data_IF_860489408577
#
_entry.id   IF_860489408577
#
_cell.length_a   1.000
_cell.length_b   1.000
_cell.length_c   1.000
_cell.angle_alpha   90.00
_cell.angle_beta   90.00
_cell.angle_gamma   90.00
#
_symmetry.space_group_name_H-M   'P 1'
#
loop_
_entity.id
_entity.type
_entity.pdbx_description
1 polymer ?
#
# COMPACT_ATOMS: atom_id res chain seq x y z
N UNK A 1 38.20 44.79 -13.98
CA UNK A 1 38.84 43.26 -13.98
C UNK A 1 37.94 42.66 -13.11
N UNK A 2 37.58 41.09 -13.63
CA UNK A 2 36.31 40.21 -13.27
C UNK A 2 35.86 40.72 -12.37
N UNK A 3 34.65 40.07 -12.32
CA UNK A 3 34.04 38.43 -13.48
C UNK A 3 32.45 38.09 -12.88
N UNK A 4 31.33 37.98 -12.95
CA UNK A 4 30.18 37.60 -12.78
C UNK A 4 30.22 36.24 -11.46
N UNK A 5 29.48 35.81 -10.57
CA UNK A 5 28.97 34.54 -10.52
C UNK A 5 27.83 35.11 -9.40
N UNK A 6 27.07 34.22 -10.51
CA UNK A 6 25.66 33.65 -9.56
C UNK A 6 26.10 32.38 -9.61
N UNK A 7 25.85 32.01 -8.16
CA UNK A 7 26.10 30.19 -7.95
C UNK A 7 24.88 29.64 -7.90
N UNK A 8 23.96 28.93 -8.41
CA UNK A 8 23.58 27.49 -8.67
C UNK A 8 22.61 27.15 -7.59
N UNK A 9 21.45 27.07 -8.06
CA UNK A 9 19.98 26.40 -7.54
C UNK A 9 20.58 25.06 -8.02
N UNK A 10 21.18 24.19 -6.72
CA UNK A 10 21.03 22.67 -6.80
C UNK A 10 20.21 22.15 -7.10
N UNK A 11 19.91 21.60 -8.56
CA UNK A 11 19.29 20.31 -9.13
C UNK A 11 19.41 18.85 -8.67
N UNK A 12 18.67 18.31 -7.80
CA UNK A 12 19.17 17.36 -7.30
C UNK A 12 18.93 16.18 -8.27
N UNK A 13 19.64 15.89 -9.00
CA UNK A 13 19.83 15.00 -10.20
C UNK A 13 20.00 13.28 -9.23
N UNK A 14 19.40 12.97 -9.08
CA UNK A 14 19.20 11.40 -8.41
C UNK A 14 18.47 10.66 -9.29
N UNK A 15 20.22 10.43 -9.96
CA UNK A 15 19.67 9.39 -11.17
C UNK A 15 20.28 8.00 -10.28
N UNK A 16 19.08 7.56 -9.88
CA UNK A 16 19.67 6.02 -9.10
C UNK A 16 19.50 5.08 -9.99
N UNK A 17 19.78 4.79 -11.37
CA UNK A 17 20.14 3.47 -11.79
C UNK A 17 19.63 2.25 -10.84
N UNK A 18 19.00 2.42 -10.23
CA UNK A 18 19.26 0.47 -9.22
C UNK A 18 18.46 -0.52 -10.36
N UNK A 19 19.87 -1.25 -11.39
CA UNK A 19 20.02 -2.16 -11.71
C UNK A 19 18.86 -3.24 -10.62
N UNK A 20 17.75 -3.37 -11.04
CA UNK A 20 16.89 -4.34 -10.07
C UNK A 20 16.79 -5.77 -10.91
N UNK A 21 17.53 -6.34 -10.27
CA UNK A 21 17.71 -7.25 -11.19
C UNK A 21 16.57 -8.57 -11.00
N UNK A 22 16.28 -8.10 -9.35
CA UNK A 22 14.91 -9.28 -8.93
C UNK A 22 13.66 -8.88 -9.66
N UNK A 23 12.89 -9.52 -9.53
CA UNK A 23 11.12 -9.94 -9.43
C UNK A 23 10.24 -9.38 -8.70
N UNK A 24 9.77 -8.57 -8.68
CA UNK A 24 9.11 -7.64 -7.87
C UNK A 24 8.08 -8.95 -7.20
N UNK A 25 7.85 -8.65 -5.24
CA UNK A 25 6.78 -9.31 -5.37
C UNK A 25 5.18 -8.72 -5.02
N UNK A 26 4.17 -8.86 -4.99
CA UNK A 26 3.34 -8.39 -5.12
C UNK A 26 2.29 -8.71 -3.71
N UNK A 27 2.12 -7.57 -2.86
CA UNK A 27 1.32 -8.04 -1.37
C UNK A 27 -0.02 -7.06 -1.19
N UNK A 28 -0.88 -7.64 -0.77
CA UNK A 28 -2.32 -7.06 -0.19
C UNK A 28 -1.86 -6.10 1.31
N UNK A 29 -2.28 -4.70 1.08
CA UNK A 29 -2.26 -3.50 1.95
C UNK A 29 -3.76 -3.49 2.28
N UNK A 30 -4.22 -3.58 3.40
CA UNK A 30 -5.64 -3.14 3.80
C UNK A 30 -5.40 -1.93 4.74
N UNK A 31 -6.33 -0.88 4.61
CA UNK A 31 -6.36 0.33 5.66
C UNK A 31 -7.35 0.09 6.18
N UNK A 32 -7.37 0.08 7.75
CA UNK A 32 -8.73 -0.11 8.33
C UNK A 32 -9.25 1.17 8.59
N UNK A 33 -10.91 0.94 8.97
CA UNK A 33 -11.82 1.84 9.49
C UNK A 33 -11.28 3.05 10.08
N UNK A 34 -10.63 2.55 11.15
CA UNK A 34 -9.68 3.88 12.39
C UNK A 34 -8.90 4.42 11.56
N UNK A 35 -8.06 4.24 10.35
CA UNK A 35 -7.22 4.79 9.46
C UNK A 35 -8.22 5.88 8.66
N UNK A 36 -8.90 4.88 7.74
CA UNK A 36 -9.93 5.48 6.29
C UNK A 36 -10.51 6.67 7.15
N UNK A 37 -11.10 6.66 8.23
CA UNK A 37 -11.95 7.48 8.44
C UNK A 37 -11.50 8.95 8.40
N UNK A 38 -10.38 8.96 9.10
CA UNK A 38 -9.65 10.22 8.93
C UNK A 38 -8.69 10.85 8.21
N UNK A 39 -9.30 11.86 7.18
CA UNK A 39 -8.63 11.71 6.05
C UNK A 39 -6.54 11.75 6.02
N UNK A 40 -6.70 12.54 7.15
CA UNK A 40 -5.18 13.01 7.52
C UNK A 40 -4.49 11.92 8.20
N UNK A 41 -4.83 10.98 8.48
CA UNK A 41 -4.44 9.34 8.76
C UNK A 41 -4.20 8.58 8.03
N UNK A 42 -5.25 8.11 7.00
CA UNK A 42 -4.94 7.52 5.50
C UNK A 42 -3.66 8.16 4.59
N UNK A 43 -3.56 9.69 4.17
CA UNK A 43 -2.44 9.88 3.85
C UNK A 43 -1.58 10.41 4.04
N UNK A 44 -1.56 10.59 5.82
CA UNK A 44 0.04 10.08 6.00
C UNK A 44 0.41 8.38 6.01
N UNK A 45 -0.22 7.77 6.17
CA UNK A 45 -0.44 6.30 5.54
C UNK A 45 0.50 5.58 4.80
N UNK A 46 -0.51 6.71 3.34
CA UNK A 46 -0.25 6.38 2.41
C UNK A 46 1.47 6.89 1.74
N UNK A 47 1.63 8.27 2.26
CA UNK A 47 3.09 8.45 2.35
C UNK A 47 4.07 7.82 3.12
N UNK A 48 3.98 7.06 3.83
CA UNK A 48 4.22 6.35 4.72
C UNK A 48 5.27 5.02 3.45
N UNK A 49 4.49 4.54 2.72
CA UNK A 49 4.01 3.55 1.80
C UNK A 49 4.91 3.75 0.67
N UNK A 50 5.06 4.97 0.33
CA UNK A 50 5.25 5.75 -0.84
C UNK A 50 7.31 5.77 -0.31
N UNK A 51 7.22 6.47 1.04
CA UNK A 51 8.57 6.88 1.38
C UNK A 51 9.64 5.56 1.62
N UNK A 52 8.71 4.39 1.72
CA UNK A 52 8.92 3.09 1.30
C UNK A 52 9.58 2.08 0.22
N UNK A 53 9.23 2.99 -0.93
CA UNK A 53 9.66 2.49 -2.15
C UNK A 53 8.44 2.08 -2.79
N UNK A 54 7.56 1.24 -1.71
CA UNK A 54 6.50 0.48 -3.10
C UNK A 54 5.89 1.13 -4.01
N UNK A 55 5.43 0.44 -4.78
CA UNK A 55 4.35 0.63 -6.04
C UNK A 55 3.31 0.50 -5.48
N UNK A 56 2.11 1.20 -5.72
CA UNK A 56 0.93 1.33 -5.95
C UNK A 56 0.04 0.72 -7.06
N UNK A 57 0.24 -0.56 -7.09
CA UNK A 57 -0.56 -1.61 -8.45
C UNK A 57 -1.62 -1.14 -8.83
N UNK A 58 -2.52 -1.42 -7.87
CA UNK A 58 -3.88 -1.47 -8.20
C UNK A 58 -4.84 -0.72 -6.76
N UNK A 59 -5.82 0.03 -6.81
CA UNK A 59 -6.31 0.38 -5.51
C UNK A 59 -7.62 0.69 -5.43
N UNK A 60 -8.37 0.41 -4.51
CA UNK A 60 -9.87 1.31 -4.39
C UNK A 60 -10.36 1.53 -2.79
N UNK A 61 -10.89 2.32 -2.71
CA UNK A 61 -11.50 2.53 -1.42
C UNK A 61 -13.49 2.14 -1.63
N UNK A 62 -13.81 1.31 -0.45
CA UNK A 62 -14.80 0.53 -0.55
C UNK A 62 -15.49 0.08 1.12
N UNK A 63 -17.11 0.74 1.12
CA UNK A 63 -17.56 -0.20 2.17
C UNK A 63 -18.47 -1.64 2.38
N UNK A 64 -17.31 -2.28 3.09
CA UNK A 64 -17.92 -3.54 2.99
C UNK A 64 -19.03 -4.02 3.92
N UNK A 65 -19.97 -5.14 3.42
CA UNK A 65 -20.72 -5.69 4.41
C UNK A 65 -20.37 -6.71 4.95
N UNK A 66 -21.02 -6.70 6.03
CA UNK A 66 -20.27 -7.75 7.33
C UNK A 66 -20.28 -9.02 6.92
N UNK A 67 -21.06 -9.94 5.88
CA UNK A 67 -21.13 -11.05 5.15
C UNK A 67 -20.16 -10.59 4.55
N UNK A 68 -19.75 -9.88 3.74
CA UNK A 68 -18.34 -9.97 2.45
C UNK A 68 -17.11 -10.07 3.72
N UNK A 69 -17.35 -9.75 4.75
CA UNK A 69 -16.22 -9.83 5.63
C UNK A 69 -16.19 -10.64 5.97
N UNK A 70 -16.66 -11.56 6.57
CA UNK A 70 -16.92 -12.54 7.11
C UNK A 70 -16.62 -14.09 6.06
N UNK A 71 -16.63 -14.08 4.69
CA UNK A 71 -16.30 -14.60 3.87
C UNK A 71 -14.79 -14.44 3.68
N UNK A 72 -14.29 -13.22 3.93
CA UNK A 72 -12.85 -12.71 3.98
C UNK A 72 -12.11 -13.09 5.25
N UNK A 73 -12.67 -13.26 6.43
CA UNK A 73 -12.10 -13.88 7.67
C UNK A 73 -12.56 -15.03 7.74
N UNK A 74 -13.14 -16.17 6.79
CA UNK A 74 -13.68 -17.40 7.47
C UNK A 74 -12.67 -18.22 7.80
N UNK A 75 -11.65 -18.37 7.71
CA UNK A 75 -10.68 -19.19 8.64
C UNK A 75 -10.02 -18.92 9.92
N UNK A 76 -10.97 -18.21 9.86
CA UNK A 76 -11.06 -17.34 11.67
C UNK A 76 -12.70 -17.67 12.43
N UNK A 77 -13.73 -18.01 11.52
CA UNK A 77 -15.13 -18.18 11.82
C UNK A 77 -14.96 -18.89 13.82
N UNK A 78 -14.43 -19.95 13.69
CA UNK A 78 -14.36 -20.05 14.83
C UNK A 78 -13.72 -19.71 15.89
N UNK A 79 -12.82 -18.53 15.78
CA UNK A 79 -12.05 -17.61 17.08
C UNK A 79 -13.29 -16.71 17.70
N UNK A 80 -12.97 -16.80 18.99
CA UNK A 80 -14.01 -15.91 19.91
C UNK A 80 -13.60 -14.59 19.34
N UNK A 81 -12.70 -13.80 18.78
CA UNK A 81 -12.88 -12.59 18.33
C UNK A 81 -13.40 -12.08 16.83
N UNK A 82 -13.99 -13.36 16.29
CA UNK A 82 -14.37 -13.38 14.75
C UNK A 82 -15.12 -12.48 14.67
N UNK A 83 -16.73 -12.51 15.46
CA UNK A 83 -17.72 -11.03 15.40
C UNK A 83 -17.26 -9.91 15.70
N UNK A 84 -16.69 -9.52 16.46
CA UNK A 84 -15.93 -8.53 16.91
C UNK A 84 -15.19 -7.72 15.30
N UNK A 85 -14.40 -8.37 15.23
CA UNK A 85 -13.30 -8.14 14.04
C UNK A 85 -14.44 -7.98 12.49
N UNK A 86 -15.09 -8.66 12.39
CA UNK A 86 -16.14 -8.80 11.51
C UNK A 86 -16.69 -7.29 11.15
N UNK A 87 -17.60 -7.15 12.46
CA UNK A 87 -18.25 -6.18 12.61
C UNK A 87 -17.47 -4.93 12.65
N UNK A 88 -16.08 -4.35 13.29
CA UNK A 88 -15.42 -3.91 13.20
C UNK A 88 -15.01 -3.44 11.38
N UNK A 89 -14.93 -4.60 10.85
CA UNK A 89 -14.18 -4.29 9.72
C UNK A 89 -15.13 -3.89 8.51
N UNK A 90 -16.59 -4.11 9.00
CA UNK A 90 -17.56 -4.21 7.98
C UNK A 90 -18.46 -2.29 8.42
N UNK A 91 -17.47 -1.93 9.59
CA UNK A 91 -17.53 -0.22 10.28
C UNK A 91 -17.31 1.10 9.97
N UNK A 92 -16.88 0.68 8.32
CA UNK A 92 -16.77 1.97 7.54
C UNK A 92 -15.83 1.56 6.37
N UNK A 93 -15.10 2.72 5.70
CA UNK A 93 -14.18 2.50 4.21
C UNK A 93 -13.05 1.60 4.79
N UNK A 94 -12.53 1.03 3.94
CA UNK A 94 -11.24 0.32 4.02
C UNK A 94 -10.90 0.50 2.51
N UNK A 95 -9.53 1.42 2.56
CA UNK A 95 -8.34 1.48 1.52
C UNK A 95 -7.86 0.38 1.50
N UNK A 96 -7.64 -0.46 0.26
CA UNK A 96 -7.29 -1.45 -0.31
C UNK A 96 -6.45 -1.44 -1.51
N UNK A 97 -5.15 -2.17 -1.30
CA UNK A 97 -4.29 -1.73 -2.46
C UNK A 97 -3.48 -2.77 -2.92
N UNK A 98 -3.15 -3.29 -3.68
CA UNK A 98 -1.87 -4.24 -3.99
C UNK A 98 -0.74 -3.02 -4.09
N UNK A 99 0.24 -3.71 -4.03
CA UNK A 99 1.67 -3.00 -3.43
C UNK A 99 2.41 -4.10 -4.21
N UNK A 100 3.36 -3.22 -5.01
CA UNK A 100 4.75 -4.24 -5.46
C UNK A 100 6.03 -3.72 -4.96
N UNK A 101 6.97 -4.47 -4.39
CA UNK A 101 8.53 -4.60 -4.04
C UNK A 101 8.99 -5.05 -4.12
N UNK A 102 10.21 -5.34 -4.15
CA UNK A 102 10.85 -6.54 -3.76
C UNK A 102 10.97 -6.72 -2.66
N UNK A 103 10.69 -8.25 -2.29
CA UNK A 103 10.47 -8.66 -1.03
C UNK A 103 9.02 -7.82 -0.26
N UNK A 104 8.23 -7.65 -0.90
CA UNK A 104 6.99 -7.02 -0.64
C UNK A 104 6.08 -7.29 0.79
N UNK A 105 6.08 -8.86 1.12
CA UNK A 105 5.19 -9.46 2.03
C UNK A 105 6.26 -8.86 3.32
N UNK A 106 7.71 -9.19 2.98
CA UNK A 106 8.29 -8.64 4.74
C UNK A 106 8.33 -7.02 4.40
N UNK A 107 8.85 -6.58 4.08
CA UNK A 107 9.14 -5.21 3.56
C UNK A 107 7.58 -4.46 4.38
N UNK A 108 6.15 -4.96 4.08
CA UNK A 108 5.23 -4.58 4.46
C UNK A 108 4.81 -4.42 5.75
N UNK A 109 5.15 -5.87 5.86
CA UNK A 109 4.96 -6.51 7.47
C UNK A 109 6.07 -5.39 8.79
N UNK A 110 7.17 -5.28 7.97
CA UNK A 110 8.11 -4.53 8.77
C UNK A 110 7.75 -3.04 8.91
N UNK A 111 6.61 -2.55 7.96
CA UNK A 111 6.72 -1.52 7.72
C UNK A 111 5.32 -0.94 9.10
N UNK A 112 4.16 -2.26 9.11
CA UNK A 112 3.51 -2.44 9.87
C UNK A 112 3.54 -2.61 11.42
N UNK A 113 4.62 -3.45 11.14
CA UNK A 113 5.12 -3.53 12.85
C UNK A 113 4.52 -4.76 13.88
N UNK A 114 4.97 -5.11 15.10
CA UNK A 114 3.84 -6.07 15.33
C UNK A 114 2.72 -5.71 15.47
N UNK A 115 1.56 -6.73 15.72
CA UNK A 115 -0.04 -6.94 15.69
C UNK A 115 -0.08 -6.03 16.89
N UNK A 116 0.28 -6.69 18.19
CA UNK A 116 -0.33 -5.72 19.22
C UNK A 116 0.00 -4.63 19.48
N UNK A 117 -0.47 -3.30 19.63
CA UNK A 117 0.13 -2.12 19.03
C UNK A 117 0.64 -2.02 20.47
N UNK A 118 0.67 -2.21 21.73
CA UNK A 118 1.27 -2.21 22.69
C UNK A 118 2.63 -2.36 22.62
N UNK A 119 2.90 -3.67 22.04
CA UNK A 119 3.95 -3.82 21.53
C UNK A 119 4.90 -2.90 20.68
N UNK A 120 4.28 -3.05 19.11
CA UNK A 120 4.42 -2.05 18.71
C UNK A 120 4.95 -1.01 18.72
N UNK A 121 4.23 0.18 19.84
CA UNK A 121 4.84 1.32 20.11
C UNK A 121 6.24 1.21 20.79
N UNK A 122 6.64 -0.49 21.63
CA UNK A 122 7.67 -0.16 22.26
C UNK A 122 9.21 -0.42 21.57
N UNK A 123 8.28 -1.32 20.40
CA UNK A 123 9.74 -2.33 19.48
C UNK A 123 9.69 -1.60 17.99
N UNK A 124 8.77 -0.99 17.48
CA UNK A 124 9.03 -0.43 16.48
C UNK A 124 8.04 0.90 16.51
N UNK A 125 8.43 1.80 16.78
CA UNK A 125 7.38 3.37 17.61
C UNK A 125 7.63 3.94 15.96
N UNK A 126 7.98 3.86 15.09
CA UNK A 126 7.59 4.30 13.76
C UNK A 126 6.64 3.62 13.14
N UNK A 127 6.52 2.18 12.93
CA UNK A 127 5.50 1.43 12.45
C UNK A 127 4.07 2.51 12.15
N UNK A 128 3.89 1.45 11.28
CA UNK A 128 2.06 1.94 11.31
C UNK A 128 0.83 1.91 12.56
N UNK A 129 1.43 0.51 12.39
CA UNK A 129 0.39 0.10 14.12
C UNK A 129 0.80 0.57 15.48
N UNK A 130 2.22 1.19 15.49
CA UNK A 130 2.47 2.22 16.70
C UNK A 130 2.00 3.83 17.17
N UNK A 131 1.55 3.95 15.53
CA UNK A 131 1.90 5.49 15.47
C UNK A 131 0.13 5.65 15.05
N UNK A 132 -0.71 5.05 14.30
CA UNK A 132 -2.18 4.76 14.07
C UNK A 132 -3.06 3.57 14.80
N UNK A 133 -2.71 2.69 14.97
CA UNK A 133 -3.24 1.62 16.06
C UNK A 133 -4.15 2.15 17.39
N UNK A 134 -5.48 1.36 17.68
CA UNK A 134 -5.67 1.69 18.88
C UNK A 134 -5.74 1.02 19.81
N UNK A 135 -5.82 -0.62 18.99
CA UNK A 135 -6.15 -1.80 20.03
C UNK A 135 -6.01 -2.91 19.08
N UNK A 136 -5.73 -4.10 19.75
CA UNK A 136 -5.24 -5.32 19.08
C UNK A 136 -5.88 -5.10 17.43
N UNK A 137 -7.54 -5.53 17.59
CA UNK A 137 -8.00 -5.56 16.65
C UNK A 137 -7.97 -4.41 15.65
N UNK A 138 -8.14 -2.87 16.67
CA UNK A 138 -8.32 -1.52 15.57
C UNK A 138 -6.76 -1.15 15.38
N UNK A 139 -5.65 -1.96 15.01
CA UNK A 139 -4.63 -1.78 14.92
C UNK A 139 -3.82 -0.91 13.59
N UNK A 140 -4.81 -0.17 12.75
CA UNK A 140 -4.71 0.48 11.26
C UNK A 140 -4.67 -0.43 10.51
N UNK A 141 -3.66 -1.50 10.22
CA UNK A 141 -3.93 -1.53 8.95
C UNK A 141 -3.61 -3.97 9.23
N UNK A 142 -3.52 -3.88 7.63
CA UNK A 142 -3.47 -5.75 7.50
C UNK A 142 -2.17 -5.60 6.58
N UNK A 143 -2.24 -6.76 6.48
CA UNK A 143 -1.40 -7.39 5.26
C UNK A 143 -0.89 -8.88 5.18
N UNK A 144 -0.83 -9.13 3.89
CA UNK A 144 -0.72 -11.08 4.07
C UNK A 144 0.58 -11.40 4.59
N UNK A 145 0.70 -12.37 5.33
CA UNK A 145 1.80 -13.81 6.00
C UNK A 145 2.53 -14.15 4.83
N UNK A 146 2.35 -14.77 3.68
CA UNK A 146 2.78 -15.29 2.65
C UNK A 146 2.16 -14.77 0.97
N UNK A 147 3.00 -15.52 0.20
CA UNK A 147 2.44 -15.30 -1.13
C UNK A 147 1.02 -15.96 -1.45
N UNK A 148 0.75 -17.16 -0.58
CA UNK A 148 -0.36 -17.85 -0.64
C UNK A 148 -1.48 -17.22 -0.38
N UNK A 149 -1.04 -16.46 1.19
CA UNK A 149 -2.25 -15.39 1.13
C UNK A 149 -2.36 -14.49 0.93
N UNK A 150 -1.85 -13.59 -0.14
CA UNK A 150 -1.21 -12.26 -0.83
C UNK A 150 -2.44 -12.25 -1.81
N UNK A 151 -1.85 -13.93 -2.44
CA UNK A 151 -2.91 -14.41 -4.09
C UNK A 151 -3.93 -14.67 -3.61
N UNK A 152 -4.53 -15.39 -2.64
CA UNK A 152 -6.28 -15.55 -1.61
C UNK A 152 -6.87 -14.25 -1.72
N UNK A 153 -6.23 -13.45 -0.67
CA UNK A 153 -6.63 -12.00 -0.50
C UNK A 153 -6.59 -11.18 -1.81
N UNK A 154 -5.39 -10.84 -2.48
CA UNK A 154 -5.84 -9.86 -4.05
C UNK A 154 -7.40 -10.43 -4.13
N UNK A 155 -7.32 -11.95 -4.96
CA UNK A 155 -8.27 -12.43 -5.86
C UNK A 155 -9.31 -12.27 -4.98
N UNK A 156 -9.53 -12.33 -3.85
CA UNK A 156 -11.04 -11.60 -3.05
C UNK A 156 -11.00 -10.15 -3.33
N UNK A 157 -10.59 -9.58 -2.95
CA UNK A 157 -10.77 -8.03 -3.43
C UNK A 157 -10.42 -7.47 -5.16
N UNK A 158 -9.68 -7.59 -5.65
CA UNK A 158 -10.05 -7.61 -7.44
C UNK A 158 -9.68 -8.46 -7.95
N UNK A 159 -10.65 -9.39 -8.06
CA UNK A 159 -11.57 -10.45 -8.36
C UNK A 159 -10.89 -10.07 -10.26
N UNK A 160 -11.12 -8.83 -10.69
CA UNK A 160 -10.83 -9.11 -12.34
C UNK A 160 -8.94 -9.09 -12.28
N UNK A 161 -8.10 -9.16 -10.97
CA UNK A 161 -6.62 -8.93 -11.26
C UNK A 161 -5.88 -10.26 -11.14
N UNK A 162 -5.31 -10.48 -12.13
CA UNK A 162 -4.20 -11.20 -12.25
C UNK A 162 -2.95 -11.79 -12.04
N UNK A 163 -2.28 -11.83 -11.04
CA UNK A 163 -0.79 -11.60 -10.65
C UNK A 163 -0.09 -12.16 -11.88
N UNK A 164 -0.40 -13.14 -12.50
CA UNK A 164 0.34 -13.91 -13.68
C UNK A 164 0.61 -12.92 -14.91
N UNK A 165 -0.64 -12.78 -14.88
CA UNK A 165 -0.46 -11.57 -16.35
C UNK A 165 0.28 -10.46 -15.85
N UNK A 166 0.04 -9.62 -14.74
CA UNK A 166 0.59 -8.40 -14.27
C UNK A 166 2.20 -9.00 -14.34
N UNK A 167 2.87 -9.44 -14.13
CA UNK A 167 4.23 -10.16 -14.47
C UNK A 167 4.53 -10.16 -15.66
N UNK A 168 4.00 -10.56 -16.50
CA UNK A 168 4.02 -10.89 -17.56
C UNK A 168 3.89 -9.59 -18.93
N UNK A 169 2.87 -8.42 -18.31
CA UNK A 169 2.48 -7.99 -19.09
C UNK A 169 3.02 -6.62 -18.69
N UNK A 170 3.14 -5.50 -17.65
CA UNK A 170 3.00 -4.75 -16.68
C UNK A 170 4.32 -4.52 -15.89
N UNK A 171 4.70 -5.61 -15.21
CA UNK A 171 5.72 -5.47 -14.61
C UNK A 171 7.34 -5.07 -15.12
N UNK A 172 7.47 -5.35 -15.85
CA UNK A 172 8.60 -4.65 -16.85
C UNK A 172 8.56 -3.17 -16.27
N UNK A 173 7.65 -2.63 -16.70
CA UNK A 173 7.54 -1.04 -16.53
C UNK A 173 7.43 -0.44 -15.63
N UNK A 174 7.43 -0.99 -14.04
CA UNK A 174 7.37 -0.58 -13.04
C UNK A 174 9.56 -0.79 -12.53
N UNK A 175 9.99 -1.67 -13.51
CA UNK A 175 10.92 -1.96 -13.26
C UNK A 175 12.19 -0.47 -14.46
N UNK A 176 11.47 -0.23 -15.18
CA UNK A 176 12.11 0.65 -16.57
C UNK A 176 11.22 1.68 -16.65
N UNK A 177 10.41 1.89 -16.75
CA UNK A 177 9.91 3.50 -16.68
C UNK A 177 10.31 4.49 -15.76
N UNK A 178 10.31 5.90 -15.85
CA UNK A 178 9.57 6.75 -15.18
C UNK A 178 7.83 7.10 -14.94
N UNK A 179 7.94 6.42 -13.20
CA UNK A 179 6.54 6.13 -13.03
C UNK A 179 6.24 7.65 -12.50
N UNK A 180 4.80 8.09 -12.04
CA UNK A 180 4.17 8.84 -11.14
C UNK A 180 3.23 8.14 -10.35
N UNK A 181 3.47 8.79 -8.86
CA UNK A 181 2.30 8.35 -8.14
C UNK A 181 1.12 9.40 -8.90
N UNK A 182 -0.36 9.02 -9.35
CA UNK A 182 -0.88 9.29 -9.51
C UNK A 182 -2.33 9.63 -8.03
N UNK A 183 -2.61 10.53 -7.26
CA UNK A 183 -2.89 10.73 -5.83
C UNK A 183 -4.38 10.53 -6.22
N UNK A 184 -5.06 10.73 -7.15
CA UNK A 184 -6.96 10.74 -7.37
C UNK A 184 -6.99 9.30 -7.19
N UNK A 185 -6.56 8.45 -8.59
CA UNK A 185 -6.33 7.12 -8.46
C UNK A 185 -5.66 6.27 -7.68
N UNK A 186 -4.85 6.41 -6.57
CA UNK A 186 -3.96 5.79 -5.51
C UNK A 186 -3.13 5.31 -6.28
N UNK A 187 -2.45 5.48 -7.71
CA UNK A 187 -1.87 4.45 -7.88
C UNK A 187 -0.63 4.93 -8.72
N UNK A 188 0.36 3.57 -9.28
CA UNK A 188 1.74 4.66 -10.19
C UNK A 188 1.55 4.27 -11.75
N UNK A 189 1.60 5.49 -12.32
CA UNK A 189 1.16 5.38 -13.30
C UNK A 189 2.23 6.11 -14.38
N UNK A 190 2.70 5.98 -15.72
CA UNK A 190 4.23 6.25 -16.84
C UNK A 190 3.16 7.57 -16.51
N UNK A 191 4.65 8.82 -16.90
CA UNK A 191 4.64 10.07 -16.84
C UNK A 191 3.97 10.26 -17.87
N UNK A 192 3.85 9.94 -19.13
CA UNK A 192 3.22 10.38 -20.70
C UNK A 192 1.88 10.50 -20.45
N UNK A 193 1.20 9.17 -19.30
CA UNK A 193 -0.22 9.33 -19.70
C UNK A 193 -1.00 10.18 -18.90
N UNK A 194 -0.61 11.54 -18.40
CA UNK A 194 -1.21 12.17 -17.86
C UNK A 194 -1.16 14.04 -19.15
N UNK A 195 0.02 13.79 -19.71
CA UNK A 195 0.33 14.88 -20.93
C UNK A 195 -1.03 14.90 -21.65
N UNK A 196 -1.40 12.99 -22.32
CA UNK A 196 -3.13 13.33 -23.24
C UNK A 196 -4.01 13.79 -22.31
N UNK A 197 -3.89 13.75 -20.66
CA UNK A 197 -5.75 14.62 -20.34
C UNK A 197 -5.27 16.07 -20.47
N UNK A 198 -3.87 16.64 -20.18
CA UNK A 198 -4.13 17.98 -19.93
C UNK A 198 -3.87 18.92 -21.32
N UNK A 199 -4.01 18.54 -22.62
CA UNK A 199 -3.99 18.76 -23.82
C UNK A 199 -5.74 18.86 -24.39
N UNK A 200 -6.55 17.98 -23.61
CA UNK A 200 -8.07 18.27 -23.73
C UNK A 200 -8.90 19.22 -23.18
N UNK A 201 -8.68 20.62 -22.20
CA UNK A 201 -9.48 21.13 -22.04
C UNK A 201 -9.00 22.82 -23.01
#
# INVERSE_FOLDING_TARGET
AKRRRASDATTCNINITMCITSRLQLTLAILKPNVCKIPVKLQAVRRMILDHDFFFVRSKVKNYSKEEIEKFYGEHREKFFFDRLTSYMSSGPLSVHILAKEDAIREWRTLLGPTKVSKAVFEAPLSIRARFGLTDTRNGAHGADSEASAKREMGFFFPEFDPQKWHAEEEHRFLTEKLMFDEERCVHVPIEEQRSKTLRE
#
